data_IF_277125874896
#
_entry.id   IF_277125874896
#
_cell.length_a   1.000
_cell.length_b   1.000
_cell.length_c   1.000
_cell.angle_alpha   90.00
_cell.angle_beta   90.00
_cell.angle_gamma   90.00
#
_symmetry.space_group_name_H-M   'P 1'
#
loop_
_entity.id
_entity.type
_entity.pdbx_description
1 polymer ?
#
# COMPACT_ATOMS: atom_id res chain seq x y z
N UNK A 1 -34.49 -1.68 18.00
CA UNK A 1 -35.22 -1.12 16.65
C UNK A 1 -35.32 -2.22 15.89
N UNK A 2 -35.94 -2.44 14.80
CA UNK A 2 -36.27 -3.04 13.64
C UNK A 2 -36.40 -2.13 12.72
N UNK A 3 -35.36 -2.22 11.76
CA UNK A 3 -35.31 -2.02 10.36
C UNK A 3 -36.31 -2.41 9.47
N UNK A 4 -37.26 -1.91 9.26
CA UNK A 4 -38.37 -2.67 8.14
C UNK A 4 -38.05 -2.55 6.68
N UNK A 5 -37.15 -1.59 6.19
CA UNK A 5 -36.76 -1.82 5.07
C UNK A 5 -35.57 -2.74 4.42
N UNK A 6 -34.45 -3.00 5.20
CA UNK A 6 -33.15 -4.17 5.68
C UNK A 6 -33.92 -5.21 5.87
N UNK A 7 -34.86 -5.85 7.12
CA UNK A 7 -35.06 -6.70 7.11
C UNK A 7 -34.09 -6.93 8.37
N UNK A 8 -33.44 -5.81 8.94
CA UNK A 8 -32.47 -6.21 9.97
C UNK A 8 -32.63 -5.70 11.53
N UNK A 9 -32.82 -6.64 12.30
CA UNK A 9 -32.98 -6.39 13.86
C UNK A 9 -31.82 -5.64 14.53
N UNK A 10 -31.42 -4.48 14.62
CA UNK A 10 -31.02 -3.56 14.97
C UNK A 10 -31.08 -3.49 16.85
N UNK A 11 -30.17 -4.50 17.48
CA UNK A 11 -30.39 -4.65 18.80
C UNK A 11 -28.81 -4.01 19.32
N UNK A 12 -29.83 -2.67 20.03
CA UNK A 12 -28.53 -1.68 20.61
C UNK A 12 -28.68 -2.26 22.37
N UNK A 13 -27.24 -2.38 22.39
CA UNK A 13 -26.96 -2.82 23.93
C UNK A 13 -25.45 -1.95 24.18
N UNK A 14 -25.59 -2.12 25.74
CA UNK A 14 -24.21 -1.40 26.25
C UNK A 14 -22.98 -2.11 25.73
N UNK A 15 -23.42 -3.21 25.50
CA UNK A 15 -22.42 -4.38 25.12
C UNK A 15 -21.72 -4.29 24.12
N UNK A 16 -22.53 -3.11 23.05
CA UNK A 16 -22.09 -3.66 20.90
C UNK A 16 -20.13 -3.43 21.02
N UNK A 17 -19.40 -2.52 21.72
CA UNK A 17 -18.32 -2.45 21.02
C UNK A 17 -17.79 -3.43 21.42
N UNK A 18 -17.64 -4.41 22.82
CA UNK A 18 -17.34 -5.65 23.35
C UNK A 18 -17.79 -6.56 22.82
N UNK A 19 -18.95 -6.56 22.21
CA UNK A 19 -19.52 -8.28 21.28
C UNK A 19 -18.84 -7.54 19.42
N UNK A 20 -18.95 -6.35 19.37
CA UNK A 20 -18.26 -6.30 17.80
C UNK A 20 -16.83 -6.80 18.03
N UNK A 21 -16.12 -6.73 19.24
CA UNK A 21 -14.70 -6.68 19.20
C UNK A 21 -14.12 -8.44 19.65
N UNK A 22 -14.96 -8.81 20.38
CA UNK A 22 -14.67 -10.22 21.22
C UNK A 22 -15.91 -10.87 20.53
N UNK A 23 -16.81 -10.69 19.87
CA UNK A 23 -17.62 -12.14 19.40
C UNK A 23 -18.02 -11.92 18.00
N UNK A 24 -18.29 -10.91 17.30
CA UNK A 24 -18.71 -10.74 16.03
C UNK A 24 -17.75 -10.64 15.28
N UNK A 25 -16.35 -9.40 15.40
CA UNK A 25 -14.97 -9.67 15.10
C UNK A 25 -14.10 -11.00 14.50
N UNK A 26 -14.07 -12.09 15.60
CA UNK A 26 -13.46 -12.96 15.04
C UNK A 26 -14.21 -13.93 14.23
N UNK A 27 -15.84 -14.08 14.35
CA UNK A 27 -16.24 -14.34 13.39
C UNK A 27 -16.33 -14.44 11.93
N UNK A 28 -16.55 -12.74 11.46
CA UNK A 28 -16.10 -12.01 10.44
C UNK A 28 -14.93 -12.36 9.67
N UNK A 29 -13.78 -12.43 10.99
CA UNK A 29 -12.58 -12.75 10.53
C UNK A 29 -12.07 -14.48 10.14
N UNK A 30 -12.57 -15.27 10.79
CA UNK A 30 -12.76 -16.40 10.32
C UNK A 30 -13.15 -17.06 9.20
N UNK A 31 -14.41 -16.09 8.89
CA UNK A 31 -14.76 -16.41 7.18
C UNK A 31 -13.80 -15.70 6.26
N UNK A 32 -13.07 -14.58 6.33
CA UNK A 32 -12.06 -13.86 5.83
C UNK A 32 -10.91 -14.82 5.23
N UNK A 33 -10.37 -15.51 6.92
CA UNK A 33 -9.33 -16.47 6.79
C UNK A 33 -9.71 -17.84 5.89
N UNK A 34 -10.76 -17.97 5.62
CA UNK A 34 -11.44 -19.67 4.56
C UNK A 34 -11.28 -18.62 3.22
N UNK A 35 -11.65 -17.71 3.00
CA UNK A 35 -11.91 -17.35 1.42
C UNK A 35 -10.40 -16.24 0.60
N UNK A 36 -9.51 -15.78 2.00
CA UNK A 36 -8.34 -15.25 1.57
C UNK A 36 -7.22 -15.73 2.11
N UNK A 37 -7.19 -16.76 2.62
CA UNK A 37 -5.78 -17.52 3.28
C UNK A 37 -4.98 -17.85 2.23
N UNK A 38 -5.31 -18.27 1.10
CA UNK A 38 -4.09 -18.30 -0.04
C UNK A 38 -3.27 -17.05 -1.16
N UNK A 39 -4.35 -15.58 -0.96
CA UNK A 39 -3.48 -14.53 -0.90
C UNK A 39 -3.09 -14.08 -0.20
N UNK A 40 -3.63 -13.99 1.02
CA UNK A 40 -2.82 -13.57 2.71
C UNK A 40 -1.09 -14.44 2.24
N UNK A 41 -0.92 -15.73 1.98
CA UNK A 41 0.22 -16.48 1.73
C UNK A 41 1.01 -15.59 0.73
N UNK A 42 0.43 -15.59 -0.61
CA UNK A 42 1.25 -14.63 -1.52
C UNK A 42 1.56 -13.34 -1.49
N UNK A 43 0.69 -12.78 -0.93
CA UNK A 43 1.00 -11.50 -0.48
C UNK A 43 2.34 -11.24 0.95
N UNK A 44 2.23 -12.22 1.85
CA UNK A 44 3.18 -12.29 2.44
C UNK A 44 4.80 -12.55 1.60
N UNK A 45 5.06 -13.62 1.08
CA UNK A 45 5.52 -13.87 0.26
C UNK A 45 6.72 -12.55 -0.43
N UNK A 46 5.61 -11.84 -1.21
CA UNK A 46 6.09 -10.42 -1.46
C UNK A 46 6.52 -9.34 -0.53
N UNK A 47 5.84 -9.49 0.86
CA UNK A 47 6.47 -8.46 1.60
C UNK A 47 7.67 -9.24 2.49
N UNK A 48 8.12 -10.76 2.05
CA UNK A 48 8.90 -10.58 3.06
C UNK A 48 10.20 -10.51 2.23
N UNK A 49 10.33 -10.08 1.16
CA UNK A 49 11.46 -9.99 0.41
C UNK A 49 11.45 -8.32 0.19
N UNK A 50 10.54 -7.38 0.44
CA UNK A 50 10.63 -6.06 1.10
C UNK A 50 11.13 -5.85 2.50
N UNK A 51 11.00 -6.79 3.38
CA UNK A 51 11.15 -6.96 4.65
C UNK A 51 12.69 -6.38 4.97
N UNK A 52 13.18 -7.76 4.19
CA UNK A 52 14.63 -8.70 4.50
C UNK A 52 15.45 -7.57 4.28
N UNK A 53 14.80 -6.44 3.00
CA UNK A 53 16.10 -5.01 2.79
C UNK A 53 15.59 -3.88 3.87
N UNK A 54 14.44 -3.95 3.96
CA UNK A 54 14.20 -2.46 5.20
C UNK A 54 15.20 -2.91 6.59
N UNK A 55 14.82 -4.15 7.16
CA UNK A 55 15.63 -4.29 8.05
C UNK A 55 16.95 -4.08 8.07
N UNK A 56 17.92 -4.63 7.11
CA UNK A 56 19.04 -3.91 6.94
C UNK A 56 19.44 -2.84 7.11
N UNK A 57 18.70 -1.74 6.68
CA UNK A 57 19.23 -0.28 6.63
C UNK A 57 18.18 0.78 8.22
N UNK A 58 17.24 -0.48 8.88
CA UNK A 58 16.69 0.34 10.13
C UNK A 58 18.21 0.15 10.60
N UNK A 59 18.63 -0.66 10.95
CA UNK A 59 20.09 -0.63 12.25
C UNK A 59 20.07 0.91 12.70
N UNK A 60 20.20 1.57 11.63
CA UNK A 60 21.23 2.92 12.46
C UNK A 60 19.92 3.68 12.63
N UNK A 61 19.43 3.57 13.67
CA UNK A 61 18.23 4.60 14.13
C UNK A 61 18.56 6.42 14.09
N UNK A 62 19.71 6.33 14.28
CA UNK A 62 19.69 7.96 14.34
C UNK A 62 20.47 8.57 12.96
N UNK A 63 20.58 8.06 12.02
CA UNK A 63 21.08 8.26 10.37
C UNK A 63 20.00 8.52 10.03
N UNK A 64 19.80 10.31 9.83
CA UNK A 64 19.43 11.35 8.68
C UNK A 64 19.18 10.74 7.13
N UNK A 65 20.26 10.19 6.63
CA UNK A 65 20.63 9.68 5.40
C UNK A 65 19.32 9.25 4.62
N UNK A 66 19.36 9.31 3.51
CA UNK A 66 17.83 9.45 2.13
C UNK A 66 17.65 7.89 2.26
N UNK A 67 18.92 7.55 2.41
CA UNK A 67 17.92 5.53 2.46
C UNK A 67 17.62 5.45 3.83
N UNK A 68 17.99 5.68 5.06
CA UNK A 68 17.79 5.07 6.32
C UNK A 68 16.34 5.60 6.72
N UNK A 69 16.29 7.07 6.07
CA UNK A 69 14.82 7.46 6.39
C UNK A 69 13.63 6.69 5.19
N UNK A 70 14.47 6.87 4.27
CA UNK A 70 13.24 6.01 3.17
C UNK A 70 12.71 4.51 3.46
N UNK A 71 13.82 3.76 4.22
CA UNK A 71 13.74 2.76 5.40
C UNK A 71 12.83 2.56 6.11
N UNK A 72 12.68 3.42 6.96
CA UNK A 72 12.07 3.74 8.28
C UNK A 72 10.10 4.44 7.35
N UNK A 73 10.27 4.88 6.67
CA UNK A 73 8.99 5.38 5.55
C UNK A 73 8.43 4.24 5.15
N UNK A 74 9.44 3.73 4.60
CA UNK A 74 8.00 2.06 4.21
C UNK A 74 8.51 0.99 4.80
N UNK A 75 9.43 0.51 6.04
CA UNK A 75 8.40 0.07 7.07
C UNK A 75 7.96 0.10 7.83
N UNK A 76 7.54 1.79 7.86
CA UNK A 76 5.86 2.07 8.76
C UNK A 76 4.58 2.12 7.20
N UNK A 77 4.68 1.73 6.42
CA UNK A 77 3.91 1.63 5.28
C UNK A 77 3.18 0.28 5.24
N UNK A 78 4.51 -0.87 5.73
CA UNK A 78 4.50 -2.35 5.71
C UNK A 78 4.12 -2.28 6.45
N UNK A 79 3.99 -1.76 8.27
CA UNK A 79 3.26 -1.63 8.93
C UNK A 79 1.27 -1.44 9.24
N UNK A 80 1.78 -0.33 8.44
CA UNK A 80 0.03 -0.16 7.87
C UNK A 80 -0.51 -0.72 6.98
N UNK A 81 0.21 -1.17 6.45
CA UNK A 81 -0.51 -2.26 5.24
C UNK A 81 -0.81 -3.63 6.34
N UNK A 82 -0.35 -4.30 7.46
CA UNK A 82 -0.50 -5.26 8.16
C UNK A 82 -1.93 -4.85 8.66
N UNK A 83 -1.98 -3.30 9.63
CA UNK A 83 -2.94 -2.64 10.15
C UNK A 83 -4.15 -2.29 8.76
N UNK A 84 -4.17 -2.35 7.85
CA UNK A 84 -5.29 -2.32 6.98
C UNK A 84 -5.79 -3.67 6.33
N UNK A 85 -5.01 -4.57 6.52
CA UNK A 85 -5.91 -6.28 6.24
C UNK A 85 -6.27 -6.30 7.85
N UNK A 86 -5.82 -6.51 8.56
CA UNK A 86 -6.25 -6.62 9.81
C UNK A 86 -7.84 -6.01 10.21
N UNK A 87 -8.07 -5.01 9.56
CA UNK A 87 -9.56 -3.66 9.56
C UNK A 87 -10.59 -4.82 8.37
N UNK A 88 -9.64 -4.72 7.47
CA UNK A 88 -10.30 -5.83 6.34
C UNK A 88 -11.01 -7.18 6.55
N UNK A 89 -9.79 -7.70 7.27
CA UNK A 89 -10.15 -9.15 7.94
C UNK A 89 -11.03 -9.12 8.93
N UNK A 90 -11.78 -8.16 9.61
CA UNK A 90 -12.44 -7.70 10.94
C UNK A 90 -14.12 -7.33 9.93
N UNK A 91 -14.30 -6.92 8.85
CA UNK A 91 -15.30 -6.73 8.02
C UNK A 91 -15.53 -5.33 7.44
N UNK A 92 -13.94 -4.45 7.29
CA UNK A 92 -14.47 -2.85 7.65
C UNK A 92 -13.50 -2.65 6.20
N UNK A 93 -13.97 -3.15 4.90
CA UNK A 93 -12.65 -2.68 4.03
C UNK A 93 -13.15 -1.23 3.40
N UNK A 94 -13.68 -0.37 3.51
CA UNK A 94 -13.76 1.02 3.43
C UNK A 94 -12.73 1.45 4.25
N UNK A 95 -12.43 1.10 5.49
CA UNK A 95 -11.43 1.45 6.88
C UNK A 95 -9.92 0.83 5.87
N UNK A 96 -9.77 -0.15 5.12
CA UNK A 96 -8.77 -0.44 4.45
C UNK A 96 -8.39 0.25 3.53
N UNK A 97 -9.14 0.79 2.14
CA UNK A 97 -9.27 1.81 1.45
C UNK A 97 -8.43 3.22 2.02
N UNK A 98 -8.70 3.60 2.78
CA UNK A 98 -8.64 4.62 3.76
C UNK A 98 -6.96 4.53 4.12
N UNK A 99 -6.90 3.65 4.61
CA UNK A 99 -5.26 3.10 5.42
C UNK A 99 -4.54 2.82 4.11
N UNK A 100 -4.89 2.35 2.96
CA UNK A 100 -4.17 2.34 1.96
C UNK A 100 -3.58 3.14 1.10
N UNK A 101 -4.57 4.28 1.28
CA UNK A 101 -4.38 5.55 0.54
C UNK A 101 -3.01 6.34 1.54
N UNK A 102 -2.37 6.26 2.56
CA UNK A 102 -2.03 6.70 3.34
C UNK A 102 -0.76 5.86 3.38
N UNK A 103 -0.50 4.44 2.95
CA UNK A 103 0.66 3.76 2.46
C UNK A 103 1.20 4.11 0.81
N UNK A 104 -0.20 4.49 0.37
CA UNK A 104 0.44 5.52 -0.93
C UNK A 104 1.21 6.72 -1.27
N UNK A 105 0.59 7.68 0.06
CA UNK A 105 1.28 8.93 0.07
C UNK A 105 2.56 8.84 0.59
N UNK A 106 2.97 7.23 1.54
CA UNK A 106 4.63 7.58 1.98
C UNK A 106 5.52 7.20 1.04
N UNK A 107 4.48 6.17 0.30
CA UNK A 107 5.43 5.60 -0.76
C UNK A 107 5.58 6.70 -2.26
N UNK A 108 4.70 7.79 -2.17
CA UNK A 108 4.93 8.98 -3.10
C UNK A 108 6.06 9.69 -2.56
N UNK A 109 6.25 9.93 -1.16
CA UNK A 109 7.24 10.67 -0.18
C UNK A 109 8.46 10.12 -0.46
N UNK A 110 8.28 8.57 -0.39
CA UNK A 110 10.05 7.83 -0.54
C UNK A 110 10.53 8.26 -1.60
N UNK A 111 9.52 7.84 -3.22
CA UNK A 111 9.91 8.18 -4.38
C UNK A 111 10.54 9.46 -4.49
N UNK A 112 9.92 10.59 -3.80
CA UNK A 112 9.95 11.87 -4.02
C UNK A 112 11.78 12.56 -3.25
N UNK A 113 12.09 11.68 -2.27
CA UNK A 113 13.06 11.81 -1.55
C UNK A 113 14.04 11.61 -2.69
N UNK A 114 13.79 9.81 -3.06
CA UNK A 114 14.91 9.08 -3.96
C UNK A 114 15.17 10.52 -5.03
N UNK A 115 14.23 10.78 -5.89
CA UNK A 115 14.18 11.83 -7.25
C UNK A 115 14.56 13.07 -7.39
N UNK A 116 14.06 13.66 -6.12
CA UNK A 116 14.40 15.18 -6.09
C UNK A 116 15.79 15.30 -4.84
N UNK A 117 15.71 14.39 -4.15
CA UNK A 117 17.11 14.05 -2.93
C UNK A 117 17.72 15.21 -1.87
N UNK A 118 18.65 15.78 -1.64
CA UNK A 118 18.65 16.33 -0.74
C UNK A 118 17.80 17.54 -0.05
N UNK A 119 17.59 18.02 -1.01
CA UNK A 119 16.37 19.21 -0.60
C UNK A 119 15.16 18.81 -0.07
N UNK A 120 14.62 17.93 -0.95
CA UNK A 120 13.10 16.93 -0.36
C UNK A 120 13.54 16.47 0.91
N UNK A 121 14.74 15.93 1.30
CA UNK A 121 14.60 14.84 2.70
C UNK A 121 14.97 16.11 3.70
N UNK A 122 15.45 17.39 3.54
CA UNK A 122 15.17 18.51 4.15
C UNK A 122 14.03 18.87 4.61
N UNK A 123 13.48 19.05 3.90
CA UNK A 123 11.88 19.55 4.08
C UNK A 123 11.00 18.56 4.66
N UNK A 124 11.51 17.30 4.39
CA UNK A 124 10.73 16.38 4.89
C UNK A 124 11.06 16.08 6.81
N UNK A 125 12.41 16.23 6.96
CA UNK A 125 13.04 16.64 8.30
C UNK A 125 12.39 17.99 9.08
N UNK A 126 12.17 18.47 8.46
CA UNK A 126 11.63 20.16 8.78
C UNK A 126 10.30 19.83 8.86
N UNK A 127 9.57 18.80 8.85
CA UNK A 127 8.21 18.61 8.49
C UNK A 127 7.47 20.22 7.45
N UNK A 128 8.46 20.02 6.25
CA UNK A 128 7.57 21.41 5.55
C UNK A 128 7.59 20.33 4.11
N UNK A 129 7.48 19.40 4.35
CA UNK A 129 7.22 18.37 3.23
C UNK A 129 5.79 18.12 2.83
N UNK A 130 5.29 19.21 1.30
CA UNK A 130 3.71 19.07 1.31
C UNK A 130 3.35 17.54 0.47
N UNK A 131 3.12 16.66 1.12
CA UNK A 131 2.84 15.20 0.30
C UNK A 131 2.07 15.37 -0.75
N UNK A 132 0.71 16.00 -0.71
CA UNK A 132 0.15 16.22 -2.12
C UNK A 132 0.89 16.32 -3.05
N UNK A 133 2.41 17.23 -3.44
CA UNK A 133 3.08 17.35 -4.26
C UNK A 133 4.09 16.09 -4.42
N UNK A 134 4.37 14.78 -3.77
CA UNK A 134 4.77 13.94 -3.74
C UNK A 134 4.10 13.12 -5.19
N UNK A 135 3.28 12.45 -4.73
CA UNK A 135 2.09 12.30 -5.78
C UNK A 135 2.93 12.91 -7.43
N UNK A 136 2.85 13.90 -7.76
CA UNK A 136 2.72 14.66 -8.93
C UNK A 136 4.74 14.67 -8.84
N UNK A 137 5.57 13.89 -8.21
CA UNK A 137 6.86 13.70 -8.37
C UNK A 137 6.75 11.91 -8.46
N UNK A 138 6.33 11.39 -7.85
CA UNK A 138 6.04 9.63 -8.04
C UNK A 138 5.85 9.18 -9.40
N UNK A 139 4.74 9.96 -9.81
CA UNK A 139 4.12 9.19 -10.96
C UNK A 139 4.96 9.49 -12.10
N UNK A 140 5.79 10.32 -11.90
CA UNK A 140 7.02 10.02 -13.03
C UNK A 140 7.94 8.49 -13.23
N UNK A 141 8.27 8.89 -12.13
CA UNK A 141 8.64 6.96 -12.05
C UNK A 141 7.76 5.84 -12.23
N UNK A 142 6.53 5.71 -11.76
CA UNK A 142 5.65 4.79 -11.19
C UNK A 142 4.27 5.23 -11.54
N UNK A 143 3.97 5.46 -13.43
CA UNK A 143 2.36 6.24 -13.75
C UNK A 143 1.30 5.77 -12.86
N UNK A 144 1.26 4.65 -12.86
CA UNK A 144 0.10 4.17 -11.84
C UNK A 144 -0.32 4.51 -10.57
N UNK A 145 0.90 5.33 -9.92
CA UNK A 145 0.53 5.57 -8.55
C UNK A 145 -0.37 6.67 -8.46
N UNK A 146 -0.55 7.65 -9.99
CA UNK A 146 -1.25 8.93 -9.72
C UNK A 146 -2.92 8.29 -9.82
N UNK A 147 -3.24 7.24 -10.55
CA UNK A 147 -4.12 6.79 -10.99
C UNK A 147 -4.53 5.83 -9.52
N UNK A 148 -4.08 4.84 -9.21
CA UNK A 148 -4.40 4.69 -7.34
C UNK A 148 -4.68 5.69 -6.66
N UNK A 149 -3.91 7.16 -6.78
CA UNK A 149 -4.01 7.78 -5.49
C UNK A 149 -5.29 8.05 -5.81
N UNK A 150 -5.77 8.38 -7.15
CA UNK A 150 -6.82 9.32 -7.31
C UNK A 150 -8.02 8.42 -6.82
N UNK A 151 -8.27 7.16 -7.01
CA UNK A 151 -8.98 6.15 -6.84
C UNK A 151 -9.66 6.28 -5.37
N UNK A 152 -8.14 5.88 -4.72
CA UNK A 152 -8.19 5.42 -3.07
C UNK A 152 -8.73 6.30 -2.45
N UNK A 153 -8.30 8.52 -2.84
CA UNK A 153 -8.74 9.78 -2.46
C UNK A 153 -10.10 9.87 -2.09
N UNK A 154 -11.01 9.05 -3.64
CA UNK A 154 -12.21 9.82 -4.25
C UNK A 154 -13.48 8.71 -3.09
N UNK A 155 -13.08 7.97 -3.37
CA UNK A 155 -13.89 6.82 -2.75
C UNK A 155 -13.57 6.41 -1.19
N UNK A 156 -12.59 6.49 -1.06
CA UNK A 156 -12.45 6.53 1.06
C UNK A 156 -12.11 6.89 1.75
N UNK A 157 -11.58 8.10 1.30
CA UNK A 157 -11.26 9.52 2.31
C UNK A 157 -12.03 10.80 2.07
N UNK A 158 -12.14 11.01 0.60
CA UNK A 158 -13.06 12.42 0.10
C UNK A 158 -14.47 12.06 0.83
N UNK A 159 -15.10 12.89 1.33
CA UNK A 159 -16.68 12.80 2.18
C UNK A 159 -17.26 12.63 0.57
N UNK A 160 -18.46 11.79 0.19
CA UNK A 160 -18.81 11.70 -0.84
C UNK A 160 -20.34 10.62 -1.14
N UNK A 161 -20.82 10.29 -2.05
CA UNK A 161 -21.76 9.00 -2.02
C UNK A 161 -21.59 7.85 -1.30
N UNK A 162 -20.37 7.03 -1.16
CA UNK A 162 -20.36 5.95 -0.77
C UNK A 162 -20.17 6.42 0.79
N UNK A 163 -20.06 7.60 1.17
CA UNK A 163 -20.25 7.70 2.61
C UNK A 163 -21.69 8.23 3.13
N UNK A 164 -22.46 8.13 2.35
CA UNK A 164 -24.20 8.02 2.55
C UNK A 164 -24.54 6.60 3.06
N UNK A 165 -23.69 6.03 2.97
CA UNK A 165 -24.29 4.23 2.97
C UNK A 165 -23.97 3.79 4.86
N UNK A 166 -25.07 2.91 5.09
CA UNK A 166 -24.66 2.79 6.96
C UNK A 166 -24.23 1.24 6.28
N UNK A 167 -22.73 1.18 6.33
CA UNK A 167 -22.20 -0.54 6.25
C UNK A 167 -21.02 -0.90 7.37
N UNK A 168 -22.16 -1.69 7.84
CA UNK A 168 -21.55 -2.23 8.87
C UNK A 168 -20.47 -3.45 8.91
N UNK A 169 -20.05 -3.86 9.52
CA UNK A 169 -18.98 -5.34 9.69
C UNK A 169 -19.92 -6.48 9.33
N UNK A 170 -19.57 -6.99 8.49
CA UNK A 170 -19.99 -7.84 8.15
C UNK A 170 -19.17 -9.35 7.42
N UNK A 171 -19.74 -10.54 7.61
CA UNK A 171 -19.17 -11.70 7.36
C UNK A 171 -19.03 -11.62 5.93
N UNK A 172 -17.65 -12.12 4.98
CA UNK A 172 -17.41 -11.93 3.38
C UNK A 172 -18.03 -13.54 3.12
N UNK A 173 -18.58 -13.40 1.79
CA UNK A 173 -18.77 -14.37 0.90
C UNK A 173 -18.14 -14.26 -0.07
N UNK A 174 -18.13 -15.88 -1.18
CA UNK A 174 -17.57 -16.38 -2.16
C UNK A 174 -18.58 -15.59 -3.15
N UNK A 175 -17.71 -14.37 -3.82
CA UNK A 175 -18.10 -13.70 -5.15
C UNK A 175 -18.59 -12.10 -4.22
N UNK A 176 -18.57 -11.80 -2.87
CA UNK A 176 -18.47 -10.36 -2.56
C UNK A 176 -17.62 -9.49 -3.54
N UNK A 177 -18.50 -8.75 -3.49
CA UNK A 177 -17.38 -7.20 -4.59
C UNK A 177 -16.59 -6.53 -3.43
N UNK A 178 -16.70 -6.50 -2.00
CA UNK A 178 -15.86 -6.01 -0.90
C UNK A 178 -14.65 -6.97 -0.92
N UNK A 179 -15.35 -8.09 -1.31
CA UNK A 179 -13.66 -9.23 -1.19
C UNK A 179 -12.98 -9.10 -1.80
N UNK A 180 -13.85 -9.14 -2.96
CA UNK A 180 -12.38 -8.27 -4.34
C UNK A 180 -12.19 -7.59 -4.23
N UNK A 181 -12.12 -6.28 -4.22
CA UNK A 181 -11.90 -5.09 -3.91
C UNK A 181 -10.39 -5.17 -2.64
N UNK A 182 -10.70 -5.83 -1.58
CA UNK A 182 -10.05 -6.45 -0.82
C UNK A 182 -8.71 -6.91 -0.87
N UNK A 183 -8.42 -8.16 -1.20
CA UNK A 183 -7.90 -8.78 -2.16
C UNK A 183 -6.96 -8.22 -3.15
N UNK A 184 -7.75 -7.52 -4.36
CA UNK A 184 -7.18 -6.66 -5.31
C UNK A 184 -6.40 -5.80 -4.66
N UNK A 185 -7.02 -4.57 -3.84
CA UNK A 185 -6.23 -3.39 -3.27
C UNK A 185 -4.77 -4.30 -1.95
N UNK A 186 -5.28 -5.21 -1.36
CA UNK A 186 -3.89 -6.22 -0.69
C UNK A 186 -2.68 -6.30 -1.22
N UNK A 187 -3.09 -6.87 -2.92
CA UNK A 187 -2.32 -7.47 -3.76
C UNK A 187 -0.97 -6.53 -4.33
N UNK A 188 -1.87 -5.60 -4.99
CA UNK A 188 -1.28 -4.12 -5.14
C UNK A 188 -0.82 -3.63 -4.13
N UNK A 189 -1.29 -3.07 -3.41
CA UNK A 189 -0.10 -2.55 -2.20
C UNK A 189 1.29 -3.22 -1.84
N UNK A 190 1.13 -4.86 -1.60
CA UNK A 190 2.13 -5.48 -1.08
C UNK A 190 3.47 -5.49 -2.63
N UNK A 191 2.61 -5.43 -4.04
CA UNK A 191 3.77 -5.34 -5.53
C UNK A 191 4.26 -4.00 -5.20
N UNK A 192 3.63 -2.86 -5.05
CA UNK A 192 3.81 -1.72 -5.03
C UNK A 192 4.81 -1.48 -3.60
N UNK A 193 4.85 -1.79 -2.39
CA UNK A 193 6.25 -1.90 -1.58
C UNK A 193 7.27 -2.98 -2.09
N UNK A 194 6.73 -3.33 -2.61
CA UNK A 194 8.11 -4.85 -3.31
C UNK A 194 9.33 -4.08 -4.33
N UNK A 195 8.51 -2.87 -5.35
CA UNK A 195 8.94 -2.68 -6.53
C UNK A 195 9.75 -1.10 -5.85
N UNK A 196 9.24 -0.54 -4.99
CA UNK A 196 9.32 0.47 -4.28
C UNK A 196 10.80 0.73 -3.80
N UNK A 197 11.35 -0.55 -2.94
CA UNK A 197 11.90 -0.96 -1.95
C UNK A 197 13.08 -1.57 -3.03
N UNK A 198 12.64 -2.27 -3.99
CA UNK A 198 13.78 -2.49 -4.94
C UNK A 198 14.94 -1.85 -5.91
N UNK A 199 13.80 -0.30 -5.79
CA UNK A 199 14.70 0.54 -6.48
C UNK A 199 15.02 1.79 -5.44
N UNK A 200 14.59 1.52 -4.22
CA UNK A 200 15.72 2.55 -3.03
C UNK A 200 16.88 1.83 -2.43
N UNK A 201 16.76 0.69 -2.33
CA UNK A 201 18.15 -0.01 -2.65
C UNK A 201 18.41 -0.66 -3.35
N UNK A 202 18.69 -0.29 -4.66
CA UNK A 202 19.04 -0.89 -6.02
C UNK A 202 20.58 -1.54 -5.83
N UNK A 203 21.53 -0.07 -5.49
CA UNK A 203 22.43 0.06 -5.15
C UNK A 203 22.53 -1.70 -4.59
N UNK A 204 22.28 -2.21 -3.69
CA UNK A 204 22.55 -3.18 -2.72
C UNK A 204 22.12 -4.73 -3.35
N UNK A 205 21.11 -4.45 -4.74
CA UNK A 205 20.71 -5.61 -5.21
C UNK A 205 21.23 -6.05 -6.76
N UNK A 206 21.87 -7.51 -6.66
CA UNK A 206 22.55 -7.90 -7.64
C UNK A 206 21.20 -8.42 -9.24
N UNK A 207 20.77 -8.72 -8.56
CA UNK A 207 19.09 -8.97 -9.90
C UNK A 207 18.17 -8.24 -9.41
N UNK A 208 17.77 -7.04 -10.61
CA UNK A 208 16.25 -6.33 -10.60
C UNK A 208 15.59 -6.89 -11.07
N UNK A 209 14.39 -6.80 -10.64
CA UNK A 209 13.09 -8.06 -11.36
C UNK A 209 12.15 -6.26 -12.08
N UNK A 210 12.23 -5.26 -11.62
CA UNK A 210 11.36 -3.83 -11.84
C UNK A 210 12.05 -3.14 -12.34
N UNK A 211 13.34 -2.94 -11.77
CA UNK A 211 14.01 -1.69 -12.56
C UNK A 211 14.84 -2.31 -13.53
N UNK A 212 15.59 -0.92 -14.33
CA UNK A 212 16.90 -1.37 -15.45
C UNK A 212 17.66 -0.50 -15.16
N UNK A 213 18.94 -0.20 -15.22
CA UNK A 213 19.93 0.23 -14.78
C UNK A 213 19.78 1.51 -16.44
N UNK A 214 19.72 2.78 -16.13
CA UNK A 214 19.99 3.93 -17.74
C UNK A 214 20.80 5.00 -16.72
N UNK A 215 22.04 4.96 -17.37
CA UNK A 215 22.76 5.60 -17.14
C UNK A 215 23.26 5.88 -15.68
N UNK A 216 22.75 7.11 -14.74
CA UNK A 216 23.00 7.02 -13.19
C UNK A 216 21.50 6.91 -12.68
N UNK A 217 20.79 6.33 -12.96
CA UNK A 217 19.43 5.96 -12.66
C UNK A 217 19.01 4.22 -12.86
N UNK A 218 17.92 4.98 -12.44
CA UNK A 218 17.04 3.45 -12.66
C UNK A 218 15.64 3.76 -13.65
N UNK A 219 15.42 2.97 -14.63
CA UNK A 219 14.10 3.07 -15.35
C UNK A 219 13.41 1.87 -14.99
N UNK A 220 11.89 2.22 -14.45
CA UNK A 220 11.15 1.02 -14.57
C UNK A 220 10.59 0.54 -15.73
N UNK A 221 11.54 -0.67 -15.80
CA UNK A 221 11.45 -1.96 -16.69
C UNK A 221 11.03 -3.11 -16.32
N UNK A 222 10.21 -3.61 -15.94
CA UNK A 222 10.16 -5.42 -15.38
C UNK A 222 10.78 -6.00 -16.58
N UNK A 223 11.42 -7.18 -16.16
CA UNK A 223 11.42 -8.22 -17.45
C UNK A 223 10.39 -9.22 -17.52
N UNK A 224 10.57 -9.75 -18.46
CA UNK A 224 9.58 -10.54 -19.03
C UNK A 224 8.80 -11.23 -18.43
N UNK A 225 9.38 -11.90 -17.48
CA UNK A 225 9.33 -12.79 -16.47
C UNK A 225 8.23 -12.58 -15.24
N UNK A 226 8.80 -10.91 -14.91
CA UNK A 226 8.18 -10.20 -13.87
C UNK A 226 7.07 -9.87 -14.22
N UNK A 227 6.76 -9.09 -15.37
CA UNK A 227 5.65 -8.64 -15.95
C UNK A 227 4.66 -9.47 -15.81
N UNK A 228 4.69 -10.52 -16.92
CA UNK A 228 3.67 -11.89 -16.60
C UNK A 228 3.25 -12.16 -15.31
N UNK A 229 4.61 -12.23 -14.40
CA UNK A 229 4.34 -12.62 -12.82
C UNK A 229 3.37 -11.51 -12.20
N UNK A 230 3.70 -10.11 -12.56
CA UNK A 230 3.04 -8.85 -12.01
C UNK A 230 1.35 -8.93 -12.47
N UNK A 231 1.24 -9.57 -13.34
CA UNK A 231 0.16 -9.89 -14.08
C UNK A 231 -0.96 -10.47 -13.71
N UNK A 232 -0.39 -11.67 -13.25
CA UNK A 232 -0.57 -12.82 -12.71
C UNK A 232 -1.22 -12.76 -11.04
N UNK A 233 -0.30 -11.84 -10.55
CA UNK A 233 -0.66 -11.46 -9.19
C UNK A 233 -1.38 -10.69 -8.71
N UNK A 234 -1.22 -9.24 -9.43
CA UNK A 234 -2.44 -8.39 -9.48
C UNK A 234 -2.45 -7.59 -10.30
N UNK A 235 -3.48 -8.09 -11.87
CA UNK A 235 -3.69 -7.88 -12.87
C UNK A 235 -3.90 -6.29 -13.23
N UNK A 236 -4.70 -5.88 -12.40
CA UNK A 236 -5.20 -4.38 -12.02
C UNK A 236 -3.37 -3.54 -12.54
N UNK A 237 -2.54 -3.79 -11.99
CA UNK A 237 -1.09 -3.08 -12.03
C UNK A 237 -0.92 -2.59 -13.26
N UNK A 238 -1.00 -3.39 -15.02
CA UNK A 238 -0.84 -2.86 -15.91
C UNK A 238 -1.45 -2.12 -16.66
N UNK A 239 -2.30 -0.74 -15.95
CA UNK A 239 -2.88 -0.18 -16.58
C UNK A 239 -2.36 1.50 -17.17
N UNK A 240 -0.78 1.28 -17.38
CA UNK A 240 0.28 2.48 -17.43
C UNK A 240 1.02 2.05 -18.15
N UNK A 241 1.54 0.99 -19.27
CA UNK A 241 2.68 1.06 -19.67
C UNK A 241 2.50 2.19 -21.09
N UNK A 242 2.94 3.04 -20.43
CA UNK A 242 2.92 4.25 -21.58
C UNK A 242 4.65 5.21 -21.39
N UNK A 243 5.06 5.07 -22.76
CA UNK A 243 6.20 6.04 -23.00
C UNK A 243 7.14 6.64 -22.07
N UNK A 244 8.65 6.55 -21.95
CA UNK A 244 8.95 7.43 -21.08
C UNK A 244 8.83 7.67 -19.57
N UNK A 245 9.23 6.77 -18.61
CA UNK A 245 9.23 7.03 -17.56
C UNK A 245 10.68 7.89 -16.71
N UNK A 246 10.78 8.67 -15.92
CA UNK A 246 11.92 9.09 -15.27
C UNK A 246 12.64 8.59 -14.84
N UNK A 247 13.73 8.85 -14.72
CA UNK A 247 15.07 7.44 -14.11
C UNK A 247 14.93 8.03 -12.28
N UNK A 248 14.87 7.35 -11.83
CA UNK A 248 15.35 7.04 -10.30
C UNK A 248 16.93 7.15 -10.18
N UNK A 249 17.51 8.39 -9.32
CA UNK A 249 18.85 8.28 -9.55
C UNK A 249 19.53 7.41 -8.80
N UNK A 250 20.05 6.77 -8.32
CA UNK A 250 20.67 6.20 -7.00
C UNK A 250 20.73 7.20 -5.95
N UNK A 251 20.33 6.31 -4.59
CA UNK A 251 20.04 6.99 -3.24
C UNK A 251 21.50 7.71 -2.78
N UNK A 252 21.60 9.13 -2.78
CA UNK A 252 22.55 9.24 -2.30
C UNK A 252 23.62 9.36 -1.44
N UNK A 253 24.43 8.91 -1.60
CA UNK A 253 25.84 7.62 -0.44
C UNK A 253 25.55 8.95 0.30
N UNK A 254 25.09 8.68 1.73
CA UNK A 254 24.79 9.40 2.88
C UNK A 254 26.06 10.47 3.54
N UNK A 255 26.58 11.48 3.25
CA UNK A 255 27.34 12.12 3.83
C UNK A 255 26.94 12.10 5.35
#
# INVERSE_FOLDING_TARGET
MVDQQSNQIMVITKDMLTNQLFRDGPRIAAAFDVLARGTLRECSEVLSMAQVMLIRHLRKGDDKGSEATCARLLYNAAHSYVAAVEVARKGYPRELGALMRIIVETIATVLAIALEGSATLEKFHNGKLETTKCIGVAKKALPFIGKLNGDLSNNFVHIGALHDTVNGARPYTQGDQSLDFVITTMKLMALLLDIVTEVIFATDIQEHRYWKREGEGWRFEPTEKTREWMDRFAPQAEASTSSAGTTVPDAPLGS
#
